data_IF_878145016392
#
_entry.id   IF_878145016392
#
_cell.length_a   1.000
_cell.length_b   1.000
_cell.length_c   1.000
_cell.angle_alpha   90.00
_cell.angle_beta   90.00
_cell.angle_gamma   90.00
#
_symmetry.space_group_name_H-M   'P 1'
#
loop_
_entity.id
_entity.type
_entity.pdbx_description
1 polymer ?
#
# COMPACT_ATOMS: atom_id res chain seq x y z
N UNK A 1 -14.33 0.25 5.43
CA UNK A 1 -15.18 1.23 4.72
C UNK A 1 -16.26 0.34 4.19
N UNK A 2 -16.98 1.02 4.39
CA UNK A 2 -18.81 0.34 3.82
C UNK A 2 -18.57 0.81 2.16
N UNK A 3 -17.67 0.82 1.05
CA UNK A 3 -17.77 1.43 -0.20
C UNK A 3 -17.46 0.36 -1.16
N UNK A 4 -17.95 0.74 -2.37
CA UNK A 4 -17.73 -0.19 -3.59
C UNK A 4 -16.62 -0.14 -4.47
N UNK A 5 -15.97 -0.94 -5.00
CA UNK A 5 -14.80 -1.02 -5.77
C UNK A 5 -15.13 -0.63 -6.77
N UNK A 6 -14.31 -0.59 -7.81
CA UNK A 6 -14.44 -0.55 -9.30
C UNK A 6 -13.54 -0.88 -9.44
N UNK A 7 -12.07 -1.10 -9.84
CA UNK A 7 -10.96 -1.44 -10.00
C UNK A 7 -9.36 -1.71 -8.98
N UNK A 8 -9.02 -2.20 -8.85
CA UNK A 8 -7.76 -2.72 -7.98
C UNK A 8 -6.34 -2.54 -9.08
N UNK A 9 -5.63 -2.20 -8.30
CA UNK A 9 -4.13 -2.24 -8.82
C UNK A 9 -3.23 -2.83 -7.74
N UNK A 10 -2.64 -4.01 -8.37
CA UNK A 10 -1.53 -4.21 -7.06
C UNK A 10 -0.11 -4.09 -7.32
N UNK A 11 0.95 -3.71 -6.61
CA UNK A 11 2.18 -3.43 -6.86
C UNK A 11 2.99 -3.80 -5.73
N UNK A 12 3.82 -5.12 -6.00
CA UNK A 12 4.70 -5.53 -4.93
C UNK A 12 5.77 -4.73 -4.72
N UNK A 13 6.21 -4.41 -3.73
CA UNK A 13 7.31 -3.28 -3.35
C UNK A 13 8.13 -4.15 -2.73
N UNK A 14 9.17 -4.89 -3.24
CA UNK A 14 10.50 -5.07 -2.57
C UNK A 14 11.06 -4.65 -1.88
N UNK A 15 11.58 -5.41 -0.26
CA UNK A 15 12.02 -4.66 0.90
C UNK A 15 13.66 -4.02 0.36
N UNK A 16 14.08 -2.95 0.91
CA UNK A 16 15.44 -2.62 0.64
C UNK A 16 16.26 -3.37 1.65
N UNK A 17 17.86 -4.04 0.86
CA UNK A 17 18.43 -4.57 1.61
C UNK A 17 19.05 -3.36 2.56
N UNK A 18 19.16 -3.51 3.83
CA UNK A 18 19.75 -2.55 4.80
C UNK A 18 21.03 -3.47 5.91
N UNK A 19 21.66 -2.62 6.27
CA UNK A 19 22.62 -3.34 7.14
C UNK A 19 22.81 -3.26 8.85
N UNK A 20 22.86 -4.31 9.48
CA UNK A 20 22.65 -4.04 10.61
C UNK A 20 24.20 -4.79 11.40
N UNK A 21 24.83 -3.65 11.67
CA UNK A 21 26.35 -3.93 12.28
C UNK A 21 27.31 -4.37 11.09
N UNK A 22 27.56 -5.80 11.57
CA UNK A 22 28.35 -6.92 10.47
C UNK A 22 27.44 -7.31 9.56
N UNK A 23 25.98 -7.56 9.85
CA UNK A 23 25.49 -8.07 8.49
C UNK A 23 24.12 -7.60 7.92
N UNK A 24 24.21 -7.97 6.82
CA UNK A 24 23.52 -7.36 5.38
C UNK A 24 21.64 -8.28 5.92
N UNK A 25 20.68 -7.18 6.04
CA UNK A 25 19.48 -7.93 6.43
C UNK A 25 18.39 -7.14 5.40
N UNK A 26 17.26 -7.57 5.10
CA UNK A 26 16.44 -7.29 3.91
C UNK A 26 15.04 -6.58 5.03
N UNK A 27 14.30 -5.43 4.38
CA UNK A 27 13.59 -5.17 5.12
C UNK A 27 11.98 -5.81 4.82
N UNK A 28 11.23 -6.07 5.35
CA UNK A 28 10.09 -6.64 5.13
C UNK A 28 9.38 -6.10 3.63
N UNK A 29 9.32 -7.19 2.95
CA UNK A 29 8.21 -6.86 1.01
C UNK A 29 6.86 -6.21 1.97
N UNK A 30 6.45 -5.50 1.19
CA UNK A 30 5.26 -5.02 0.98
C UNK A 30 4.14 -5.20 -0.69
N UNK A 31 3.02 -5.37 -0.17
CA UNK A 31 2.17 -5.85 -1.15
C UNK A 31 1.46 -4.11 -1.06
N UNK A 32 1.51 -3.62 -2.17
CA UNK A 32 0.19 -2.08 -2.34
C UNK A 32 -0.78 -1.98 -3.42
N UNK A 33 -2.24 -1.85 -2.89
CA UNK A 33 -2.85 -1.58 -3.32
C UNK A 33 -3.97 -0.28 -3.62
N UNK A 34 -3.58 -0.13 -5.34
CA UNK A 34 -4.19 1.32 -5.59
C UNK A 34 -5.67 0.83 -5.95
N UNK A 35 -6.46 1.56 -5.34
CA UNK A 35 -7.98 1.33 -5.50
C UNK A 35 -8.85 2.33 -6.45
N UNK A 36 -9.34 1.98 -6.93
CA UNK A 36 -10.16 2.92 -7.55
C UNK A 36 -11.83 2.84 -7.30
N UNK A 37 -12.47 4.13 -6.60
CA UNK A 37 -14.01 3.60 -6.38
C UNK A 37 -14.87 4.19 -6.79
N UNK A 38 -16.07 3.43 -6.81
CA UNK A 38 -17.50 4.44 -7.49
C UNK A 38 -17.56 5.57 -7.26
N UNK A 39 -17.88 6.46 -8.14
CA UNK A 39 -18.00 7.78 -7.97
C UNK A 39 -19.24 8.06 -6.78
N UNK A 40 -19.31 9.18 -5.96
CA UNK A 40 -20.04 9.34 -4.94
C UNK A 40 -19.41 8.48 -3.48
N UNK A 41 -18.78 7.50 -3.37
CA UNK A 41 -17.69 6.80 -2.27
C UNK A 41 -16.68 7.33 -1.74
N UNK A 42 -16.78 7.66 -0.41
CA UNK A 42 -15.26 8.56 -0.22
C UNK A 42 -15.14 7.43 1.29
N UNK A 43 -13.38 7.71 1.88
CA UNK A 43 -13.14 7.55 2.86
C UNK A 43 -12.35 8.72 3.37
N UNK A 44 -13.11 8.75 4.46
CA UNK A 44 -13.04 10.18 5.43
C UNK A 44 -11.53 10.40 6.39
N UNK A 45 -11.21 8.91 6.04
CA UNK A 45 -9.25 9.12 6.83
C UNK A 45 -8.43 9.33 5.74
N UNK A 46 -8.64 9.27 4.62
CA UNK A 46 -7.40 9.42 3.42
C UNK A 46 -7.45 10.35 2.81
N UNK A 47 -8.46 11.46 2.53
CA UNK A 47 -8.93 12.91 2.12
C UNK A 47 -8.40 14.46 3.04
N UNK A 48 -8.24 14.07 4.64
CA UNK A 48 -7.63 15.03 5.51
C UNK A 48 -6.14 14.66 6.14
N UNK A 49 -5.39 14.32 5.08
CA UNK A 49 -3.30 13.41 5.41
C UNK A 49 -2.80 14.09 4.60
#
# INVERSE_FOLDING_TARGET
>A
FDVSVVSVNICWNRGKEKRLGPRMTRTPDIKKAIVTLKSGDRIQIIEGL
#
